data_IF_699087926224
#
_entry.id   IF_699087926224
#
_cell.length_a   1.000
_cell.length_b   1.000
_cell.length_c   1.000
_cell.angle_alpha   90.00
_cell.angle_beta   90.00
_cell.angle_gamma   90.00
#
_symmetry.space_group_name_H-M   'P 1'
#
loop_
_entity.id
_entity.type
_entity.pdbx_description
1 polymer ?
#
# COMPACT_ATOMS: atom_id res chain seq x y z
N UNK A 1 -0.83 14.62 8.48
CA UNK A 1 -1.66 12.62 8.36
C UNK A 1 -1.51 12.21 7.13
N UNK A 2 -0.87 11.00 6.18
CA UNK A 2 -0.74 10.90 4.67
C UNK A 2 -1.65 9.19 5.36
N UNK A 3 -2.55 9.29 3.74
CA UNK A 3 -3.40 8.48 3.40
C UNK A 3 -2.50 7.56 2.44
N UNK A 4 -2.52 6.55 2.76
CA UNK A 4 -1.82 5.60 1.83
C UNK A 4 -2.95 4.27 1.81
N UNK A 5 -3.24 3.82 0.12
CA UNK A 5 -4.02 3.00 -0.25
C UNK A 5 -3.26 1.55 -0.77
N UNK A 6 -3.59 0.67 -0.23
CA UNK A 6 -2.82 -0.38 -0.64
C UNK A 6 -3.75 -1.09 -1.57
N UNK A 7 -3.71 -1.71 -3.09
CA UNK A 7 -4.93 -2.69 -3.70
C UNK A 7 -4.54 -4.19 -2.90
N UNK A 8 -5.71 -4.83 -3.37
CA UNK A 8 -5.50 -6.18 -3.83
C UNK A 8 -4.44 -6.64 -4.88
N UNK A 9 -4.94 -8.47 -4.67
CA UNK A 9 -3.97 -9.22 -5.41
C UNK A 9 -4.56 -8.89 -6.89
N UNK A 10 -4.18 -9.20 -8.16
CA UNK A 10 -4.54 -8.79 -9.41
C UNK A 10 -4.87 -7.39 -10.19
N UNK A 11 -4.48 -6.38 -9.19
CA UNK A 11 -4.92 -5.11 -9.40
C UNK A 11 -3.84 -3.81 -9.40
N UNK A 12 -4.13 -2.41 -9.45
CA UNK A 12 -3.22 -1.66 -9.38
C UNK A 12 -3.99 -0.71 -8.10
N UNK A 13 -2.91 0.30 -8.21
CA UNK A 13 -3.14 1.86 -7.58
C UNK A 13 -4.72 2.05 -8.46
N UNK A 14 -4.46 2.35 -9.43
CA UNK A 14 -5.68 2.80 -10.38
C UNK A 14 -7.36 2.41 -9.07
N UNK A 15 -7.25 0.87 -8.58
CA UNK A 15 -8.93 1.04 -8.38
C UNK A 15 -8.83 2.28 -6.92
N UNK A 16 -7.93 3.11 -6.59
CA UNK A 16 -8.44 4.34 -5.74
C UNK A 16 -8.47 5.66 -6.62
N UNK A 17 -8.72 5.54 -8.12
CA UNK A 17 -8.57 6.76 -8.49
C UNK A 17 -9.89 7.80 -7.75
N UNK A 18 -11.27 7.57 -7.69
CA UNK A 18 -12.25 8.62 -7.50
C UNK A 18 -11.47 8.92 -5.67
N UNK A 19 -11.22 7.91 -4.57
CA UNK A 19 -10.35 7.95 -3.54
C UNK A 19 -9.69 9.33 -3.11
N UNK A 20 -8.37 9.39 -4.88
CA UNK A 20 -7.63 10.11 -4.55
C UNK A 20 -7.89 11.60 -4.91
N UNK A 21 -8.66 11.49 -5.76
CA UNK A 21 -9.47 13.03 -5.50
C UNK A 21 -10.39 13.18 -4.96
N UNK A 22 -10.81 12.60 -4.04
CA UNK A 22 -11.59 13.12 -2.57
C UNK A 22 -10.70 13.16 -1.46
N UNK A 23 -9.87 12.47 -0.98
CA UNK A 23 -8.71 12.48 -0.10
C UNK A 23 -7.31 13.57 -0.63
N UNK A 24 -7.42 14.76 -0.42
CA UNK A 24 -6.50 15.56 -0.91
C UNK A 24 -4.99 15.17 -0.86
N UNK A 25 -4.37 14.51 0.74
CA UNK A 25 -3.11 14.47 1.36
C UNK A 25 -3.14 12.34 1.05
N UNK A 26 -3.55 11.84 0.23
CA UNK A 26 -3.66 10.64 0.05
C UNK A 26 -2.87 10.34 -1.12
N UNK A 27 -2.26 8.77 -1.24
CA UNK A 27 -1.34 8.23 -2.16
C UNK A 27 -1.78 6.90 -2.26
N UNK A 28 -2.03 6.23 -3.59
CA UNK A 28 -2.42 4.95 -3.93
C UNK A 28 -0.62 4.24 -4.47
N UNK A 29 -0.36 3.20 -3.91
CA UNK A 29 1.22 2.68 -4.80
C UNK A 29 0.47 0.85 -5.27
N UNK A 30 1.19 1.05 -6.59
CA UNK A 30 1.28 -0.54 -6.56
C UNK A 30 2.76 -1.28 -5.98
N UNK A 31 1.72 -2.66 -5.75
CA UNK A 31 2.82 -3.30 -5.08
C UNK A 31 3.70 -3.97 -5.92
N UNK A 32 4.74 -4.39 -5.67
CA UNK A 32 5.62 -5.34 -6.64
C UNK A 32 4.92 -6.33 -7.49
N UNK A 33 5.26 -6.99 -8.19
CA UNK A 33 4.32 -7.86 -9.21
C UNK A 33 3.40 -7.26 -9.89
N UNK A 34 2.72 -6.25 -9.76
CA UNK A 34 1.93 -5.77 -10.10
C UNK A 34 1.77 -4.35 -10.89
N UNK A 35 1.97 -4.62 -12.81
CA UNK A 35 2.21 -3.43 -13.50
C UNK A 35 3.98 -3.82 -13.52
N UNK A 36 4.82 -3.75 -13.05
CA UNK A 36 6.17 -3.80 -12.43
C UNK A 36 6.47 -4.55 -11.62
N UNK A 37 7.93 -4.64 -11.63
CA UNK A 37 8.57 -5.83 -10.57
C UNK A 37 8.53 -6.99 -10.29
N UNK A 38 9.03 -7.49 -9.59
CA UNK A 38 9.08 -9.03 -9.14
C UNK A 38 7.76 -9.22 -7.36
N UNK A 39 6.90 -10.05 -7.72
CA UNK A 39 6.03 -10.40 -7.20
C UNK A 39 6.45 -10.68 -5.49
N UNK A 40 6.09 -10.35 -4.24
CA UNK A 40 6.80 -11.21 -2.93
C UNK A 40 5.99 -12.48 -3.21
N UNK A 41 6.51 -13.47 -2.25
CA UNK A 41 6.14 -14.89 -2.48
C UNK A 41 5.07 -14.87 -1.18
N UNK A 42 4.83 -13.89 -0.27
CA UNK A 42 4.19 -14.10 0.84
C UNK A 42 3.49 -12.64 1.18
N UNK A 43 2.62 -12.19 2.08
CA UNK A 43 2.14 -11.00 2.79
C UNK A 43 3.50 -10.55 3.97
N UNK A 44 4.16 -11.08 4.19
CA UNK A 44 5.57 -10.52 5.31
C UNK A 44 6.20 -9.88 3.85
N UNK A 45 6.68 -10.60 2.75
CA UNK A 45 7.38 -9.61 1.87
C UNK A 45 6.95 -8.73 1.39
N UNK A 46 5.71 -8.64 1.21
CA UNK A 46 5.26 -7.22 0.92
C UNK A 46 5.16 -6.28 1.52
N UNK A 47 4.87 -6.64 3.76
CA UNK A 47 5.02 -5.60 4.44
C UNK A 47 6.30 -5.36 4.97
N UNK A 48 7.56 -5.61 4.22
CA UNK A 48 9.22 -5.14 4.46
C UNK A 48 8.99 -4.21 3.09
N UNK A 49 8.73 -4.56 2.13
CA UNK A 49 8.51 -3.45 0.68
C UNK A 49 7.59 -2.19 1.29
N UNK A 50 6.87 -2.03 1.95
CA UNK A 50 5.36 -1.34 2.04
C UNK A 50 6.28 0.19 3.49
N UNK A 51 6.80 -1.02 4.33
CA UNK A 51 8.14 -0.11 5.09
C UNK A 51 8.62 0.67 4.85
N UNK A 52 9.59 -0.36 3.97
CA UNK A 52 10.75 0.54 3.01
C UNK A 52 10.24 1.51 2.21
N UNK A 53 9.33 1.37 1.89
CA UNK A 53 8.39 2.75 0.84
C UNK A 53 7.63 3.63 1.52
N UNK A 54 7.60 3.54 3.13
CA UNK A 54 7.12 4.64 3.43
C UNK A 54 8.69 5.87 4.19
N UNK A 55 9.62 4.49 4.79
CA UNK A 55 10.75 4.67 5.14
C UNK A 55 10.92 5.90 4.10
N UNK A 56 11.77 4.78 2.62
CA UNK A 56 12.15 5.97 1.84
C UNK A 56 11.36 7.49 1.24
N UNK A 57 10.45 7.50 1.30
CA UNK A 57 9.36 8.90 1.29
C UNK A 57 9.60 9.76 2.34
N UNK A 58 9.72 9.42 3.80
CA UNK A 58 10.02 9.83 5.00
C UNK A 58 8.75 10.53 5.37
N UNK A 59 7.83 9.81 4.83
CA UNK A 59 6.32 9.59 5.31
C UNK A 59 6.19 9.46 7.43
N UNK A 60 5.45 10.70 7.47
CA UNK A 60 5.21 10.91 9.15
C UNK A 60 3.65 11.00 9.35
N UNK A 61 3.10 9.93 10.32
CA UNK A 61 1.52 10.14 10.43
C UNK A 61 0.75 8.88 9.88
N UNK A 62 1.29 8.02 8.48
CA UNK A 62 0.29 7.39 7.90
C UNK A 62 -0.48 6.92 8.47
N UNK A 63 -1.70 6.47 7.64
CA UNK A 63 -2.83 5.63 7.73
C UNK A 63 -2.84 4.49 6.80
N UNK A 64 -2.85 3.60 6.85
CA UNK A 64 -2.61 2.67 5.82
C UNK A 64 -4.36 2.26 5.52
N UNK A 65 -4.59 1.81 4.15
CA UNK A 65 -5.95 1.53 4.06
C UNK A 65 -5.85 0.43 2.97
N UNK A 66 -6.24 -0.57 3.00
CA UNK A 66 -6.28 -2.06 2.38
C UNK A 66 -7.08 -2.67 1.92
N UNK A 67 -7.31 -3.18 0.76
CA UNK A 67 -8.56 -3.87 -0.02
C UNK A 67 -7.73 -4.83 -0.19
N UNK A 68 -8.87 -6.63 0.15
CA UNK A 68 -8.56 -7.89 0.25
C UNK A 68 -6.66 -8.27 0.59
N UNK A 69 -5.80 -8.30 -0.25
CA UNK A 69 -4.22 -8.70 -0.25
C UNK A 69 -3.72 -7.43 0.48
N UNK A 70 -3.94 -5.87 -0.03
CA UNK A 70 -3.26 -5.14 0.61
C UNK A 70 -3.96 -4.31 2.40
N UNK A 71 -5.40 -5.31 2.42
CA UNK A 71 -6.11 -5.26 3.72
C UNK A 71 -5.25 -6.18 4.54
N UNK A 72 -5.12 -7.19 4.36
CA UNK A 72 -4.07 -8.46 4.68
C UNK A 72 -2.55 -7.60 5.54
N UNK A 73 -1.91 -6.75 4.43
CA UNK A 73 -0.49 -6.36 4.49
C UNK A 73 -0.96 -5.02 5.52
N UNK A 74 -2.13 -4.36 5.55
CA UNK A 74 -2.72 -3.12 6.63
C UNK A 74 -3.05 -3.44 8.28
N UNK A 75 -3.73 -4.88 7.92
CA UNK A 75 -3.38 -5.29 9.51
C UNK A 75 -1.83 -6.00 10.03
N UNK A 76 -1.33 -6.75 8.98
CA UNK A 76 -0.31 -7.53 9.60
C UNK A 76 1.19 -6.06 9.49
N UNK A 77 1.13 -4.56 9.07
CA UNK A 77 1.79 -3.58 9.60
C UNK A 77 0.99 -3.42 11.01
N UNK A 78 0.34 -3.42 11.20
CA UNK A 78 -0.25 -2.94 12.26
C UNK A 78 0.23 -3.72 14.03
N UNK A 79 -0.05 -4.76 13.88
CA UNK A 79 0.81 -6.04 14.39
C UNK A 79 1.92 -5.83 14.72
N UNK A 80 2.84 -5.60 13.82
CA UNK A 80 4.12 -5.33 13.95
C UNK A 80 5.13 -4.16 13.74
#
# INVERSE_FOLDING_TARGET
MKLVFLHGAGSSSLSYYYQLRHFRNSKAIDLPGHSTGTACTDIEGYLQWVRGFITARRYKNVVLCGHSMGGAITLLYALR
#
